data_IF_330099135746
#
_entry.id   IF_330099135746
#
_cell.length_a   1.000
_cell.length_b   1.000
_cell.length_c   1.000
_cell.angle_alpha   90.00
_cell.angle_beta   90.00
_cell.angle_gamma   90.00
#
_symmetry.space_group_name_H-M   'P 1'
#
loop_
_entity.id
_entity.type
_entity.pdbx_description
1 polymer ?
#
# COMPACT_ATOMS: atom_id res chain seq x y z
N UNK A 1 -22.74 21.67 -0.13
CA UNK A 1 -22.63 21.05 -1.44
C UNK A 1 -23.23 19.52 -1.47
N UNK A 2 -24.00 19.20 -2.21
CA UNK A 2 -24.98 18.34 -1.96
C UNK A 2 -24.42 17.41 -3.17
N UNK A 3 -23.74 16.59 -3.23
CA UNK A 3 -23.05 16.13 -4.53
C UNK A 3 -24.33 15.09 -5.00
N UNK A 4 -25.07 14.68 -4.52
CA UNK A 4 -25.92 13.88 -5.52
C UNK A 4 -26.79 14.54 -6.20
N UNK A 5 -27.09 15.68 -5.94
CA UNK A 5 -28.35 16.59 -6.78
C UNK A 5 -27.82 17.09 -8.17
N UNK A 6 -26.17 17.09 -8.60
CA UNK A 6 -25.69 17.48 -9.52
C UNK A 6 -25.62 16.55 -10.59
N UNK A 7 -26.00 17.29 -11.87
CA UNK A 7 -25.45 16.10 -12.98
C UNK A 7 -23.93 16.34 -13.61
N UNK A 8 -24.07 15.07 -13.85
CA UNK A 8 -22.66 14.88 -14.89
C UNK A 8 -21.84 15.97 -15.79
N UNK A 9 -22.74 16.69 -16.20
CA UNK A 9 -22.50 17.63 -17.03
C UNK A 9 -22.09 19.41 -16.34
N UNK A 10 -22.82 18.99 -15.06
CA UNK A 10 -23.00 20.44 -14.46
C UNK A 10 -21.65 20.25 -13.45
N UNK A 11 -21.16 18.97 -12.80
CA UNK A 11 -19.81 18.60 -12.44
C UNK A 11 -18.77 19.06 -13.44
N UNK A 12 -18.61 18.57 -14.63
CA UNK A 12 -17.55 18.52 -15.62
C UNK A 12 -17.57 20.40 -16.13
N UNK A 13 -18.40 21.15 -15.97
CA UNK A 13 -18.72 22.41 -16.28
C UNK A 13 -17.75 23.59 -15.30
N UNK A 14 -18.09 22.55 -13.91
CA UNK A 14 -17.27 23.40 -12.49
C UNK A 14 -16.24 22.60 -12.65
N UNK A 15 -15.70 21.93 -13.03
CA UNK A 15 -14.24 21.62 -13.14
C UNK A 15 -13.60 22.14 -14.50
N UNK A 16 -14.38 22.40 -15.51
CA UNK A 16 -13.50 23.13 -16.13
C UNK A 16 -13.69 24.51 -16.48
N UNK A 17 -14.45 25.18 -15.31
CA UNK A 17 -14.21 26.25 -15.19
C UNK A 17 -13.04 26.70 -14.09
N UNK A 18 -13.38 25.59 -12.78
CA UNK A 18 -12.01 25.98 -11.78
C UNK A 18 -10.77 25.34 -12.65
N UNK A 19 -10.68 24.20 -13.59
CA UNK A 19 -9.28 23.75 -13.90
C UNK A 19 -9.10 25.06 -15.29
N UNK A 20 -9.42 25.85 -15.32
CA UNK A 20 -8.95 27.44 -16.23
C UNK A 20 -8.42 28.19 -14.45
N UNK A 21 -6.72 27.10 -14.56
CA UNK A 21 -5.86 27.39 -13.54
C UNK A 21 -5.75 28.10 -13.34
N UNK A 22 -5.20 29.39 -12.37
CA UNK A 22 -4.37 30.36 -12.26
C UNK A 22 -2.80 29.58 -12.95
N UNK A 23 -2.55 29.88 -14.21
CA UNK A 23 -1.14 30.05 -15.03
C UNK A 23 -0.93 31.81 -14.92
N UNK A 24 0.22 31.62 -13.72
CA UNK A 24 0.86 33.42 -13.57
C UNK A 24 0.84 33.72 -15.39
N UNK A 25 0.78 34.90 -15.18
CA UNK A 25 1.25 35.78 -16.65
C UNK A 25 2.46 35.35 -16.48
N UNK A 26 3.48 34.19 -17.18
CA UNK A 26 4.92 34.59 -17.63
C UNK A 26 5.44 33.28 -17.66
N UNK A 27 4.74 32.62 -17.19
CA UNK A 27 4.94 30.47 -17.44
C UNK A 27 4.50 30.17 -18.71
N UNK A 28 5.36 29.64 -19.73
CA UNK A 28 5.33 29.14 -20.93
C UNK A 28 4.23 27.62 -21.06
N UNK A 29 3.86 27.43 -21.06
CA UNK A 29 2.51 25.94 -21.49
C UNK A 29 3.82 24.69 -21.29
N UNK A 30 4.51 24.93 -22.04
CA UNK A 30 6.22 24.20 -22.08
C UNK A 30 6.48 23.61 -20.77
N UNK A 31 6.82 25.02 -20.35
CA UNK A 31 7.38 25.12 -18.72
C UNK A 31 6.72 24.28 -17.26
N UNK A 32 5.25 24.29 -17.92
CA UNK A 32 4.29 23.81 -16.95
C UNK A 32 4.07 22.32 -17.03
N UNK A 33 4.50 21.58 -18.47
CA UNK A 33 4.60 20.29 -18.54
C UNK A 33 5.78 19.55 -18.00
N UNK A 34 7.25 20.20 -17.88
CA UNK A 34 8.45 19.76 -17.56
C UNK A 34 8.39 19.98 -15.58
N UNK A 35 7.84 20.40 -14.90
CA UNK A 35 7.67 19.96 -13.69
C UNK A 35 6.88 18.52 -13.11
N UNK A 36 6.46 17.98 -14.14
CA UNK A 36 6.37 16.16 -13.91
C UNK A 36 7.43 15.28 -14.73
N UNK A 37 7.46 15.90 -15.82
CA UNK A 37 8.98 15.20 -16.20
C UNK A 37 10.22 15.33 -15.50
N UNK A 38 10.56 15.60 -14.53
CA UNK A 38 12.04 15.92 -13.78
C UNK A 38 11.85 14.82 -13.02
N UNK A 39 10.91 14.20 -12.91
CA UNK A 39 10.78 13.05 -11.74
C UNK A 39 10.64 11.73 -12.35
N UNK A 40 10.40 11.62 -13.74
CA UNK A 40 11.35 10.48 -14.43
C UNK A 40 12.19 10.36 -14.69
N UNK A 41 13.26 11.10 -14.77
CA UNK A 41 14.91 11.04 -15.50
C UNK A 41 15.77 10.66 -14.32
N UNK A 42 15.36 10.64 -13.06
CA UNK A 42 15.91 10.25 -12.16
C UNK A 42 16.49 8.92 -11.95
N UNK A 43 16.40 7.91 -12.87
CA UNK A 43 16.83 6.40 -13.03
C UNK A 43 18.36 6.32 -13.81
N UNK A 44 18.71 7.50 -14.32
CA UNK A 44 20.16 7.13 -14.61
C UNK A 44 21.29 8.23 -14.22
N UNK A 45 21.48 8.12 -13.73
CA UNK A 45 23.17 8.82 -12.76
C UNK A 45 23.70 8.35 -11.73
N UNK A 46 24.35 7.35 -11.45
CA UNK A 46 25.44 7.25 -10.73
C UNK A 46 26.93 8.02 -11.55
N UNK A 47 27.54 8.32 -10.34
CA UNK A 47 27.81 7.70 -9.19
C UNK A 47 28.61 8.32 -7.56
N UNK A 48 28.19 7.41 -6.53
CA UNK A 48 29.62 7.52 -5.65
C UNK A 48 29.12 6.90 -4.48
N UNK A 49 30.32 6.15 -3.54
CA UNK A 49 29.66 4.93 -2.71
C UNK A 49 29.80 6.33 -1.62
N UNK A 50 28.86 5.16 -0.24
CA UNK A 50 29.12 5.39 1.26
C UNK A 50 28.73 6.79 1.88
N UNK A 51 27.52 5.68 2.36
CA UNK A 51 27.31 5.77 4.04
C UNK A 51 26.67 6.60 4.80
N UNK A 52 25.79 6.58 5.20
CA UNK A 52 25.39 7.08 6.63
C UNK A 52 23.56 7.35 6.77
N UNK A 53 23.26 6.08 7.41
CA UNK A 53 21.53 6.08 8.38
C UNK A 53 20.45 6.77 7.91
N UNK A 54 19.39 6.33 7.83
CA UNK A 54 18.27 6.63 8.55
C UNK A 54 17.45 7.44 7.99
N UNK A 55 16.27 7.17 7.43
CA UNK A 55 14.76 7.19 7.03
C UNK A 55 14.28 6.13 6.98
N UNK A 56 13.38 5.60 7.81
CA UNK A 56 12.27 4.57 7.65
C UNK A 56 11.01 4.92 6.82
N UNK A 57 11.10 4.86 5.58
CA UNK A 57 10.05 5.05 4.85
C UNK A 57 9.55 3.65 4.16
N UNK A 58 8.81 3.11 4.99
CA UNK A 58 8.32 1.97 3.75
C UNK A 58 6.95 2.81 2.78
N UNK A 59 7.75 2.38 1.76
CA UNK A 59 7.16 2.49 0.23
C UNK A 59 6.02 1.31 0.11
N UNK A 60 4.83 1.79 0.30
CA UNK A 60 3.72 0.79 -0.37
C UNK A 60 4.10 1.03 -1.80
N UNK A 61 5.16 0.13 -2.26
CA UNK A 61 4.80 -0.13 -3.56
C UNK A 61 4.05 -1.20 -4.45
N UNK A 62 3.05 -0.75 -4.71
CA UNK A 62 1.84 -1.65 -5.27
C UNK A 62 2.85 -2.46 -6.82
N UNK A 63 3.10 -3.50 -6.69
CA UNK A 63 3.96 -4.45 -7.87
C UNK A 63 4.19 -5.82 -6.75
N UNK A 64 3.12 -6.89 -6.51
CA UNK A 64 3.40 -8.13 -6.54
C UNK A 64 3.95 -7.93 -4.87
N UNK A 65 3.44 -7.88 -4.12
CA UNK A 65 4.18 -8.29 -2.88
C UNK A 65 3.91 -9.94 -2.18
N UNK A 66 4.80 -10.64 -2.45
CA UNK A 66 4.64 -12.08 -2.07
C UNK A 66 4.21 -12.12 -0.13
N UNK A 67 2.72 -11.72 -0.11
CA UNK A 67 2.58 -11.57 1.20
C UNK A 67 2.84 -13.04 1.94
N UNK A 68 3.64 -12.46 3.16
CA UNK A 68 4.02 -13.28 4.44
C UNK A 68 3.46 -13.09 5.61
N UNK A 69 3.23 -13.81 6.24
CA UNK A 69 2.24 -14.22 7.53
C UNK A 69 2.93 -14.59 9.03
N UNK A 70 2.66 -13.76 9.86
CA UNK A 70 3.45 -14.65 11.54
C UNK A 70 1.80 -14.96 11.60
N UNK A 71 2.21 -15.65 12.82
CA UNK A 71 1.16 -16.14 13.48
C UNK A 71 1.10 -16.03 15.17
N UNK A 72 0.94 -16.12 15.87
CA UNK A 72 0.95 -16.38 17.48
C UNK A 72 -0.59 -17.28 17.67
N UNK A 73 -0.60 -18.15 19.01
CA UNK A 73 -1.62 -18.87 18.83
C UNK A 73 -2.65 -18.12 20.33
N UNK A 74 -1.72 -17.15 21.35
CA UNK A 74 -2.25 -16.40 22.40
C UNK A 74 -2.60 -15.32 21.84
N UNK A 75 -3.30 -14.45 22.47
CA UNK A 75 -2.98 -13.30 22.76
C UNK A 75 -3.02 -12.21 23.21
N UNK A 76 -1.32 -13.45 24.16
CA UNK A 76 -0.24 -12.71 24.94
C UNK A 76 0.69 -11.98 24.23
N UNK A 77 0.96 -11.05 24.71
CA UNK A 77 2.81 -10.46 24.77
C UNK A 77 3.94 -11.39 24.29
N UNK A 78 3.90 -12.16 25.56
CA UNK A 78 4.60 -13.63 25.29
C UNK A 78 4.25 -14.91 24.23
N UNK A 79 3.41 -14.64 23.54
CA UNK A 79 3.18 -15.87 22.85
C UNK A 79 4.37 -16.16 21.68
N UNK A 80 4.86 -17.14 21.47
CA UNK A 80 5.55 -17.42 20.73
C UNK A 80 4.98 -16.91 18.87
N UNK A 81 5.51 -16.49 18.48
CA UNK A 81 5.03 -15.47 16.89
C UNK A 81 6.35 -16.48 16.06
N UNK A 82 5.58 -17.61 15.37
CA UNK A 82 5.47 -18.31 14.10
C UNK A 82 5.47 -17.55 12.64
N UNK A 83 6.37 -17.25 12.46
CA UNK A 83 6.62 -16.34 11.14
C UNK A 83 8.20 -16.61 10.33
N UNK A 84 8.08 -15.78 9.06
CA UNK A 84 7.47 -16.09 7.74
C UNK A 84 7.04 -16.61 7.07
N UNK A 85 5.48 -16.98 7.21
CA UNK A 85 4.70 -18.37 6.29
C UNK A 85 4.45 -17.29 5.03
N UNK A 86 4.56 -18.45 3.97
CA UNK A 86 4.11 -17.81 2.69
C UNK A 86 2.16 -17.91 2.21
N UNK A 87 1.29 -17.29 2.38
CA UNK A 87 -0.18 -17.44 2.22
C UNK A 87 -0.68 -18.91 1.91
N UNK A 88 -0.03 -19.58 1.46
CA UNK A 88 -0.32 -20.85 0.77
C UNK A 88 0.22 -21.89 1.76
N UNK A 89 1.01 -21.58 2.61
CA UNK A 89 1.43 -22.67 3.58
C UNK A 89 0.22 -22.88 5.09
N UNK A 90 0.08 -21.03 4.67
CA UNK A 90 -1.39 -20.66 6.23
C UNK A 90 -2.48 -20.91 5.34
N UNK A 91 -3.19 -21.48 4.30
CA UNK A 91 -4.14 -22.01 3.62
C UNK A 91 -4.43 -23.17 4.00
N UNK A 92 -3.25 -24.14 3.78
CA UNK A 92 -3.02 -25.67 3.75
C UNK A 92 -3.24 -26.19 5.39
N UNK A 93 -2.62 -25.10 5.97
CA UNK A 93 -3.00 -25.18 7.63
C UNK A 93 -4.14 -24.77 8.22
N UNK A 94 -5.29 -23.68 7.61
CA UNK A 94 -6.68 -23.32 7.70
C UNK A 94 -7.14 -24.93 7.31
N UNK A 95 -7.21 -25.52 5.86
CA UNK A 95 -7.78 -26.59 5.41
C UNK A 95 -7.64 -27.54 6.18
N UNK A 96 -6.65 -27.94 6.64
CA UNK A 96 -6.24 -29.12 7.67
C UNK A 96 -6.61 -29.00 8.99
N UNK A 97 -6.95 -28.28 9.06
CA UNK A 97 -7.83 -28.21 10.61
C UNK A 97 -6.39 -27.30 11.57
N UNK A 98 -5.63 -27.59 11.26
CA UNK A 98 -4.62 -26.81 12.23
C UNK A 98 -5.03 -25.69 13.21
N UNK A 99 -5.53 -24.46 12.40
CA UNK A 99 -6.00 -23.50 13.01
C UNK A 99 -7.77 -23.63 13.89
N UNK A 100 -8.03 -24.71 13.77
CA UNK A 100 -9.69 -25.07 14.38
C UNK A 100 -9.60 -24.04 15.31
N UNK A 101 -9.00 -24.06 16.32
CA UNK A 101 -9.14 -23.17 17.71
C UNK A 101 -9.18 -21.68 16.95
N UNK A 102 -8.62 -21.33 15.96
CA UNK A 102 -8.27 -19.70 15.67
C UNK A 102 -6.91 -19.32 15.91
N UNK A 103 -6.04 -19.18 15.12
CA UNK A 103 -5.32 -18.42 15.30
C UNK A 103 -5.17 -16.52 15.19
N UNK A 104 -4.04 -15.90 15.86
CA UNK A 104 -4.03 -14.02 15.60
C UNK A 104 -2.82 -14.08 14.51
N UNK A 105 -2.97 -14.19 13.28
CA UNK A 105 -2.08 -13.66 12.21
C UNK A 105 -2.32 -12.51 11.68
N UNK A 106 -0.97 -12.00 11.23
CA UNK A 106 -0.35 -10.82 10.42
C UNK A 106 0.37 -10.69 9.41
N UNK A 107 0.36 -9.77 8.57
CA UNK A 107 0.98 -9.43 7.48
C UNK A 107 2.36 -9.06 7.58
N UNK A 108 3.66 -9.63 8.08
CA UNK A 108 5.09 -9.15 7.75
C UNK A 108 5.55 -8.32 6.86
N UNK A 109 5.72 -7.06 7.71
CA UNK A 109 6.12 -5.98 7.11
C UNK A 109 4.95 -5.21 7.38
N UNK A 110 3.92 -4.84 8.16
CA UNK A 110 2.89 -4.24 8.31
C UNK A 110 2.86 -3.74 10.05
N UNK A 111 2.36 -2.99 10.11
CA UNK A 111 2.39 -2.24 11.92
C UNK A 111 0.70 -2.26 12.30
N UNK A 112 0.39 -3.73 11.27
CA UNK A 112 -1.20 -3.53 11.81
C UNK A 112 -1.28 -5.21 12.76
N UNK A 113 -2.18 -4.97 13.54
CA UNK A 113 -2.73 -5.81 14.83
C UNK A 113 -2.86 -7.06 14.14
N UNK A 114 -2.44 -8.00 15.48
CA UNK A 114 -3.12 -9.24 14.81
C UNK A 114 -4.29 -9.77 15.07
N UNK A 115 -4.94 -10.46 13.56
CA UNK A 115 -6.30 -10.41 13.16
C UNK A 115 -6.72 -11.94 13.20
N UNK A 116 -8.07 -12.24 13.65
CA UNK A 116 -8.24 -13.77 14.32
C UNK A 116 -7.73 -14.59 12.49
N UNK A 117 -7.08 -15.25 12.41
CA UNK A 117 -7.09 -16.26 10.75
C UNK A 117 -8.64 -16.68 10.32
N UNK A 118 -10.01 -16.70 11.30
CA UNK A 118 -11.67 -17.39 10.93
C UNK A 118 -11.88 -15.37 10.35
N UNK A 119 -11.33 -14.28 10.16
CA UNK A 119 -11.04 -13.43 9.61
C UNK A 119 -10.17 -13.17 8.15
N UNK A 120 -9.64 -13.73 8.21
CA UNK A 120 -8.83 -13.87 7.06
C UNK A 120 -8.72 -14.57 6.20
N UNK A 121 -8.86 -14.67 5.07
CA UNK A 121 -8.90 -15.22 3.85
C UNK A 121 -7.73 -15.10 2.78
N UNK A 122 -6.99 -16.28 3.35
CA UNK A 122 -5.78 -16.31 2.58
C UNK A 122 -5.35 -16.56 0.93
N UNK A 123 -6.52 -17.14 0.94
CA UNK A 123 -6.95 -17.32 -0.94
C UNK A 123 -6.92 -16.34 -1.85
N UNK A 124 -7.25 -15.42 -0.96
CA UNK A 124 -7.15 -13.98 -1.88
C UNK A 124 -5.54 -13.75 -2.26
N UNK A 125 -4.37 -14.20 -1.57
CA UNK A 125 -3.15 -14.06 -1.49
C UNK A 125 -2.48 -14.87 -2.07
N UNK A 126 -2.59 -16.08 -2.64
CA UNK A 126 -2.60 -17.25 -3.14
C UNK A 126 -2.37 -17.46 -4.65
#
# INVERSE_FOLDING_TARGET
>A
MEVYEETFEGISFKIKSQAKVLIPEGTNDDDALDMFASSLDDEKKAPNEKKAEGTDQKKDDPMEDEVSWEFKWEDKEDAEIHGPHSSKEMLEWQESGFFENGVLARKVGTDSSFSSSRRIDFELYT
#
